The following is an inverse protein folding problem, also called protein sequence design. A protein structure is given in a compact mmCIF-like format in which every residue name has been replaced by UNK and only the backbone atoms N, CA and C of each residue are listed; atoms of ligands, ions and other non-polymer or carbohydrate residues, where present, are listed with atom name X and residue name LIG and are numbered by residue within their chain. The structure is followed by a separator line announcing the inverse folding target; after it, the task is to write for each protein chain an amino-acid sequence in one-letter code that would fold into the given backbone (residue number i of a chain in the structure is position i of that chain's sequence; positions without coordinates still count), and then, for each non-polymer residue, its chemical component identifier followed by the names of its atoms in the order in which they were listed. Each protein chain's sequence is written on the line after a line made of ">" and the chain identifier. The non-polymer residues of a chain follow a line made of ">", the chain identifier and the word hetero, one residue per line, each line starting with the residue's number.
data_IF_006132292367
#
_entry.id   IF_006132292367
#
_cell.length_a   1.000
_cell.length_b   1.000
_cell.length_c   1.000
_cell.angle_alpha   90.00
_cell.angle_beta   90.00
_cell.angle_gamma   90.00
#
_symmetry.space_group_name_H-M   'P 1'
#
loop_
_entity.id
_entity.type
_entity.pdbx_description
1 polymer ?
#
# COMPACT_ATOMS: atom_id res chain seq x y z
N UNK A 1 -1.93 18.67 -31.28
CA UNK A 1 -2.60 18.10 -29.80
C UNK A 1 -3.38 16.83 -29.79
N UNK A 2 -3.06 16.39 -28.60
CA UNK A 2 -3.49 15.17 -28.53
C UNK A 2 -4.76 15.49 -27.85
N UNK A 3 -6.30 14.71 -28.87
CA UNK A 3 -7.71 14.84 -27.88
C UNK A 3 -7.91 13.89 -26.82
N UNK A 4 -7.95 14.05 -25.89
CA UNK A 4 -8.35 13.22 -24.77
C UNK A 4 -10.32 13.31 -25.05
N UNK A 5 -10.50 12.11 -24.80
CA UNK A 5 -12.29 12.01 -25.14
C UNK A 5 -12.25 11.16 -23.74
N UNK A 6 -13.11 11.36 -22.65
CA UNK A 6 -13.43 10.96 -21.72
C UNK A 6 -15.07 10.33 -21.21
N UNK A 7 -15.46 9.17 -21.39
CA UNK A 7 -16.73 8.73 -21.56
C UNK A 7 -17.14 8.35 -19.91
N UNK A 8 -17.84 8.85 -19.40
CA UNK A 8 -18.37 9.13 -17.82
C UNK A 8 -19.88 8.37 -18.08
N UNK A 9 -19.67 7.05 -17.32
CA UNK A 9 -20.92 6.20 -17.18
C UNK A 9 -21.49 5.46 -16.14
N UNK A 10 -22.33 5.61 -15.94
CA UNK A 10 -22.83 4.59 -14.10
C UNK A 10 -22.28 3.29 -14.24
N UNK A 11 -22.42 2.41 -13.34
CA UNK A 11 -22.78 1.04 -13.44
C UNK A 11 -24.05 0.47 -14.39
N UNK A 12 -23.75 -0.42 -15.46
CA UNK A 12 -25.06 -0.71 -16.39
C UNK A 12 -25.36 0.21 -17.44
N UNK A 13 -24.61 1.09 -17.21
CA UNK A 13 -24.81 2.42 -18.39
C UNK A 13 -24.36 2.28 -19.91
N UNK A 14 -24.22 1.11 -20.09
CA UNK A 14 -23.31 0.86 -21.96
C UNK A 14 -22.11 1.70 -21.78
N UNK A 15 -20.90 1.53 -20.64
CA UNK A 15 -19.57 2.10 -21.09
C UNK A 15 -18.75 1.12 -22.30
N UNK A 16 -19.37 -0.38 -21.95
CA UNK A 16 -18.29 -1.44 -22.53
C UNK A 16 -19.27 -0.98 -23.79
N UNK A 17 -20.43 -0.73 -24.10
CA UNK A 17 -21.34 -1.20 -25.43
C UNK A 17 -20.44 0.31 -26.18
N UNK A 18 -20.40 1.49 -25.25
CA UNK A 18 -20.03 2.39 -26.36
C UNK A 18 -18.40 2.85 -26.48
N UNK A 19 -17.24 1.63 -26.13
CA UNK A 19 -15.98 1.63 -26.22
C UNK A 19 -16.23 0.80 -27.54
N UNK A 20 -16.95 0.01 -27.70
CA UNK A 20 -16.79 -1.43 -28.48
C UNK A 20 -17.39 -0.35 -29.90
N UNK A 21 -18.37 0.45 -29.80
CA UNK A 21 -19.42 0.63 -31.16
C UNK A 21 -18.32 2.21 -31.12
N UNK A 22 -17.44 3.28 -30.21
CA UNK A 22 -16.16 3.72 -30.98
C UNK A 22 -14.95 2.84 -31.34
N UNK A 23 -14.55 1.65 -31.33
CA UNK A 23 -13.60 0.66 -31.97
C UNK A 23 -14.54 0.36 -33.33
N UNK A 24 -15.65 -0.23 -33.60
CA UNK A 24 -16.30 -0.16 -34.62
C UNK A 24 -16.36 0.85 -35.52
N UNK A 25 -16.79 1.85 -35.10
CA UNK A 25 -16.80 3.56 -35.73
C UNK A 25 -15.14 3.62 -36.82
N UNK A 26 -13.95 3.69 -36.16
CA UNK A 26 -12.70 3.34 -36.76
C UNK A 26 -12.48 2.44 -37.96
N UNK A 27 -13.22 1.45 -37.40
CA UNK A 27 -13.29 0.69 -38.57
C UNK A 27 -13.37 0.36 -39.85
N UNK A 28 -15.08 0.90 -39.35
CA UNK A 28 -15.97 1.51 -40.49
C UNK A 28 -15.16 2.92 -41.38
N UNK A 29 -14.56 3.59 -41.08
CA UNK A 29 -14.43 4.93 -41.71
C UNK A 29 -12.97 4.30 -42.27
N UNK A 30 -11.93 3.31 -41.54
CA UNK A 30 -10.91 2.74 -42.19
C UNK A 30 -10.68 1.09 -42.07
N UNK A 31 -10.73 0.47 -42.77
CA UNK A 31 -10.99 -1.12 -42.25
C UNK A 31 -9.66 -1.70 -41.92
N UNK A 32 -8.57 -0.77 -42.46
CA UNK A 32 -7.28 -0.99 -41.78
C UNK A 32 -7.02 -1.09 -39.93
N UNK A 33 -7.47 0.01 -40.22
CA UNK A 33 -7.46 0.76 -38.83
C UNK A 33 -7.19 -0.45 -37.30
N UNK A 34 -7.70 -1.31 -37.48
CA UNK A 34 -7.39 -2.61 -36.47
C UNK A 34 -6.16 -2.40 -36.06
N UNK A 35 -4.77 -2.35 -37.16
CA UNK A 35 -3.77 -2.22 -36.57
C UNK A 35 -2.83 -1.08 -35.95
N UNK A 36 -3.66 -0.44 -35.80
CA UNK A 36 -3.49 0.98 -35.30
C UNK A 36 -4.06 1.37 -34.21
N UNK A 37 -5.04 0.60 -33.27
CA UNK A 37 -5.79 0.57 -32.45
C UNK A 37 -5.60 -0.21 -31.50
N UNK A 38 -5.02 0.44 -29.79
CA UNK A 38 -4.66 -0.46 -28.94
C UNK A 38 -6.09 0.19 -28.16
N UNK A 39 -6.49 -1.29 -27.29
CA UNK A 39 -7.13 -1.35 -26.71
C UNK A 39 -7.06 -1.53 -25.42
N UNK A 40 -6.86 -1.21 -23.74
CA UNK A 40 -6.33 -1.98 -23.05
C UNK A 40 -7.45 -2.15 -21.79
N UNK A 41 -7.36 -3.44 -21.12
CA UNK A 41 -8.31 -3.32 -20.20
C UNK A 41 -7.14 -3.99 -18.65
N UNK A 42 -8.35 -4.07 -17.39
CA UNK A 42 -7.78 -4.83 -16.32
C UNK A 42 -7.48 -6.33 -16.77
N UNK A 43 -8.69 -7.10 -17.01
CA UNK A 43 -8.39 -8.49 -16.88
C UNK A 43 -8.57 -8.99 -18.13
N UNK A 44 -7.76 -10.18 -18.51
CA UNK A 44 -8.10 -11.07 -19.06
C UNK A 44 -9.13 -11.89 -19.59
N UNK A 45 -10.16 -11.59 -18.69
CA UNK A 45 -11.54 -12.00 -18.91
C UNK A 45 -11.99 -10.64 -19.98
N UNK A 46 -11.94 -9.34 -19.33
CA UNK A 46 -12.29 -8.65 -19.64
C UNK A 46 -11.80 -8.07 -21.52
N UNK A 47 -10.85 -8.41 -21.52
CA UNK A 47 -10.08 -8.69 -22.98
C UNK A 47 -10.88 -9.66 -24.52
N UNK A 48 -11.03 -10.95 -23.46
CA UNK A 48 -11.59 -11.93 -24.70
C UNK A 48 -13.17 -11.01 -24.35
N UNK A 49 -13.67 -10.65 -23.47
CA UNK A 49 -15.55 -10.05 -23.84
C UNK A 49 -15.45 -8.91 -25.28
N UNK A 50 -14.39 -8.10 -24.98
CA UNK A 50 -13.99 -6.92 -25.59
C UNK A 50 -13.96 -7.62 -27.10
N UNK A 51 -12.85 -8.30 -27.11
CA UNK A 51 -13.06 -9.02 -28.61
C UNK A 51 -13.68 -9.70 -28.84
N UNK A 52 -14.08 -10.40 -28.10
CA UNK A 52 -16.12 -11.35 -28.99
C UNK A 52 -16.54 -10.10 -29.29
N UNK A 53 -16.72 -8.82 -28.56
CA UNK A 53 -18.28 -8.57 -28.81
C UNK A 53 -18.18 -7.53 -29.96
N UNK A 54 -16.59 -7.44 -30.52
CA UNK A 54 -16.46 -6.74 -31.36
C UNK A 54 -16.45 -7.45 -32.90
N UNK A 55 -15.94 -8.70 -32.47
CA UNK A 55 -16.22 -9.99 -33.62
C UNK A 55 -17.58 -9.59 -33.91
N UNK A 56 -18.29 -10.08 -33.08
CA UNK A 56 -19.84 -10.14 -33.53
C UNK A 56 -20.38 -9.08 -33.74
N UNK A 57 -20.11 -7.88 -33.47
CA UNK A 57 -20.74 -6.66 -33.96
C UNK A 57 -20.50 -6.04 -35.76
N UNK A 58 -18.91 -6.93 -35.92
CA UNK A 58 -18.76 -6.81 -37.31
C UNK A 58 -19.38 -7.65 -38.66
N UNK A 59 -19.52 -8.94 -37.50
CA UNK A 59 -20.47 -9.76 -37.92
C UNK A 59 -22.02 -9.47 -38.48
N UNK A 60 -22.79 -9.47 -37.41
CA UNK A 60 -23.85 -8.59 -37.08
C UNK A 60 -24.19 -7.44 -38.19
N UNK A 61 -23.36 -6.75 -38.28
CA UNK A 61 -23.17 -5.42 -39.38
C UNK A 61 -23.30 -5.81 -40.81
N UNK A 62 -22.09 -6.96 -40.92
CA UNK A 62 -21.79 -7.82 -42.40
C UNK A 62 -23.24 -7.91 -42.84
N UNK A 63 -24.40 -8.81 -42.15
CA UNK A 63 -25.53 -8.92 -42.71
C UNK A 63 -26.12 -8.41 -43.31
N UNK A 64 -26.91 -8.15 -44.33
CA UNK A 64 -27.74 -7.08 -45.28
C UNK A 64 -29.08 -7.88 -44.82
N UNK A 65 -29.28 -8.23 -43.97
CA UNK A 65 -30.49 -8.49 -43.71
C UNK A 65 -31.09 -7.88 -42.04
N UNK A 66 -29.34 -7.11 -41.44
CA UNK A 66 -30.14 -6.63 -40.33
C UNK A 66 -30.68 -5.72 -40.06
N UNK A 67 -31.45 -5.75 -39.45
CA UNK A 67 -32.88 -4.80 -38.60
C UNK A 67 -32.37 -3.62 -38.70
N UNK A 68 -33.05 -2.86 -39.77
CA UNK A 68 -32.64 -1.36 -39.81
C UNK A 68 -32.51 -0.09 -38.00
N UNK A 69 -33.61 -0.86 -37.08
CA UNK A 69 -33.93 -0.19 -35.65
C UNK A 69 -33.06 -0.97 -34.97
N UNK A 70 -31.60 -1.77 -35.89
CA UNK A 70 -30.55 -1.98 -34.57
C UNK A 70 -29.57 -0.68 -33.92
N UNK A 71 -29.58 -0.99 -32.70
CA UNK A 71 -29.05 0.46 -31.84
C UNK A 71 -27.66 0.86 -32.25
N UNK A 72 -26.43 -0.53 -32.66
CA UNK A 72 -25.22 -0.04 -33.25
C UNK A 72 -25.23 0.43 -34.59
N UNK A 73 -26.45 -0.26 -35.16
CA UNK A 73 -26.16 0.01 -36.85
C UNK A 73 -26.90 1.80 -36.72
N UNK A 74 -27.74 1.83 -36.24
CA UNK A 74 -28.46 3.38 -36.37
C UNK A 74 -26.86 4.57 -35.30
N UNK A 75 -26.40 3.74 -34.25
CA UNK A 75 -25.14 4.41 -33.61
C UNK A 75 -24.19 4.59 -34.40
N UNK A 76 -24.12 4.01 -35.39
CA UNK A 76 -22.66 4.48 -36.55
C UNK A 76 -23.40 5.17 -37.54
N UNK A 77 -24.77 4.61 -38.35
CA UNK A 77 -25.70 5.52 -39.28
C UNK A 77 -25.46 7.85 -38.75
N UNK A 78 -25.54 7.80 -37.66
CA UNK A 78 -25.69 8.69 -37.11
C UNK A 78 -24.51 9.87 -37.04
N UNK A 79 -22.98 8.78 -36.53
CA UNK A 79 -22.06 9.45 -36.12
C UNK A 79 -21.28 9.43 -37.35
N UNK A 80 -21.05 8.41 -38.00
CA UNK A 80 -20.32 8.95 -39.34
C UNK A 80 -21.02 9.20 -40.20
N UNK A 81 -22.27 9.18 -40.77
CA UNK A 81 -23.28 9.73 -41.66
C UNK A 81 -22.91 9.06 -43.21
N UNK A 82 -22.52 7.37 -42.92
CA UNK A 82 -22.32 6.78 -43.66
C UNK A 82 -23.71 5.78 -43.86
N UNK A 83 -24.12 4.77 -45.16
CA UNK A 83 -25.33 4.52 -45.09
C UNK A 83 -25.03 3.02 -44.70
N UNK A 84 -26.28 2.41 -44.39
CA UNK A 84 -26.46 0.80 -43.68
C UNK A 84 -25.57 -0.04 -44.91
N UNK A 85 -25.71 0.62 -46.03
CA UNK A 85 -25.02 -0.28 -47.01
C UNK A 85 -23.75 -0.19 -47.00
N UNK A 86 -23.28 1.05 -46.85
CA UNK A 86 -21.39 1.23 -46.80
C UNK A 86 -20.83 0.71 -45.42
N UNK A 87 -21.38 0.86 -44.31
CA UNK A 87 -21.17 -0.15 -43.23
C UNK A 87 -21.55 -1.29 -43.32
N UNK A 88 -22.65 -1.79 -43.92
CA UNK A 88 -21.96 -3.69 -44.00
C UNK A 88 -21.24 -3.59 -44.72
N UNK A 89 -20.51 -3.13 -45.92
CA UNK A 89 -19.31 -3.78 -46.90
C UNK A 89 -18.19 -3.25 -45.95
N UNK A 90 -18.40 -2.14 -45.58
CA UNK A 90 -16.61 -2.09 -44.23
C UNK A 90 -16.74 -3.03 -43.41
N UNK A 91 -17.52 -3.68 -42.73
CA UNK A 91 -17.95 -4.45 -41.51
C UNK A 91 -17.17 -5.52 -42.06
N UNK A 92 -18.07 -5.88 -42.93
CA UNK A 92 -17.01 -6.91 -43.40
C UNK A 92 -15.73 -7.03 -44.27
N UNK A 93 -15.22 -6.20 -44.76
CA UNK A 93 -14.16 -5.98 -45.39
C UNK A 93 -13.03 -6.07 -43.72
N UNK A 94 -13.49 -5.44 -43.06
CA UNK A 94 -12.72 -5.14 -41.47
C UNK A 94 -12.98 -6.37 -40.95
N UNK A 95 -14.02 -7.32 -40.79
CA UNK A 95 -14.04 -8.59 -40.31
C UNK A 95 -13.07 -9.94 -41.12
N UNK A 96 -12.90 -9.53 -41.90
CA UNK A 96 -11.77 -10.49 -42.98
C UNK A 96 -10.96 -9.85 -42.74
N UNK A 97 -10.04 -8.63 -42.96
CA UNK A 97 -9.00 -8.19 -42.62
C UNK A 97 -8.56 -8.47 -41.04
N UNK A 98 -9.35 -8.52 -40.10
CA UNK A 98 -9.25 -8.65 -38.66
C UNK A 98 -8.79 -10.28 -38.61
N UNK A 99 -9.74 -11.26 -38.75
CA UNK A 99 -9.93 -12.53 -38.87
C UNK A 99 -8.20 -13.22 -39.44
N UNK A 100 -7.80 -12.95 -40.73
CA UNK A 100 -6.54 -13.34 -41.49
C UNK A 100 -5.50 -12.46 -40.55
N UNK A 101 -5.56 -11.49 -40.09
CA UNK A 101 -4.19 -11.00 -38.95
C UNK A 101 -4.45 -10.70 -37.62
N UNK A 102 -5.52 -11.81 -36.97
CA UNK A 102 -5.83 -11.67 -35.87
C UNK A 102 -4.50 -11.29 -34.66
N UNK A 103 -3.35 -11.53 -34.90
CA UNK A 103 -2.11 -11.08 -33.86
C UNK A 103 -1.96 -9.71 -33.81
N UNK A 104 -2.42 -9.17 -34.70
CA UNK A 104 -2.54 -7.26 -34.60
C UNK A 104 -3.96 -7.09 -34.25
N UNK A 105 -5.04 -8.04 -34.08
CA UNK A 105 -6.02 -7.19 -32.98
C UNK A 105 -5.89 -6.75 -31.52
N UNK A 106 -4.95 -5.49 -31.31
CA UNK A 106 -4.15 -5.57 -29.96
C UNK A 106 -5.09 -4.61 -28.77
N UNK A 107 -6.17 -5.76 -28.40
CA UNK A 107 -6.69 -5.90 -27.25
C UNK A 107 -6.22 -6.68 -25.99
N UNK A 108 -5.74 -5.90 -25.36
CA UNK A 108 -4.67 -6.73 -24.06
C UNK A 108 -4.99 -6.43 -22.79
N UNK A 109 -4.14 -6.35 -21.59
CA UNK A 109 -4.70 -6.26 -20.26
C UNK A 109 -3.22 -5.30 -20.11
N UNK A 110 -3.52 -4.25 -19.54
CA UNK A 110 -2.48 -3.52 -19.39
C UNK A 110 -1.25 -3.87 -18.99
N UNK A 111 -1.17 -5.01 -18.26
CA UNK A 111 0.22 -5.72 -18.08
C UNK A 111 0.48 -6.56 -19.30
N UNK A 112 -0.56 -6.69 -19.82
CA UNK A 112 0.00 -7.48 -21.40
C UNK A 112 1.10 -6.14 -22.17
N UNK A 113 0.27 -5.36 -22.25
CA UNK A 113 0.84 -4.12 -23.03
C UNK A 113 2.39 -3.90 -22.84
N UNK A 114 2.27 -3.49 -20.96
CA UNK A 114 3.72 -3.15 -20.66
C UNK A 114 4.80 -4.00 -20.74
N UNK A 115 4.41 -4.92 -20.55
CA UNK A 115 5.35 -6.39 -20.88
C UNK A 115 5.96 -6.36 -22.29
N UNK A 116 5.32 -6.28 -23.41
CA UNK A 116 5.17 -5.79 -24.47
C UNK A 116 6.14 -5.20 -24.97
N UNK A 117 6.09 -3.66 -24.43
CA UNK A 117 6.97 -2.65 -24.49
C UNK A 117 8.09 -3.14 -23.71
N UNK A 118 8.57 -3.46 -22.70
CA UNK A 118 10.01 -3.92 -21.87
C UNK A 118 10.34 -5.42 -22.68
N UNK A 119 9.86 -6.29 -23.18
CA UNK A 119 10.47 -6.93 -24.22
C UNK A 119 11.15 -6.48 -25.13
N UNK A 120 10.75 -5.56 -25.84
CA UNK A 120 11.31 -4.54 -26.93
C UNK A 120 12.27 -4.09 -26.84
N UNK A 121 12.18 -3.45 -25.57
CA UNK A 121 13.14 -2.54 -24.98
C UNK A 121 14.60 -3.41 -24.63
N UNK A 122 14.33 -4.42 -23.98
CA UNK A 122 15.04 -5.42 -23.46
C UNK A 122 16.07 -6.04 -24.62
N UNK A 123 15.65 -6.09 -26.05
CA UNK A 123 15.57 -6.41 -27.37
C UNK A 123 17.01 -5.71 -27.80
N UNK A 124 16.67 -4.43 -27.85
CA UNK A 124 17.22 -3.48 -28.52
C UNK A 124 18.60 -2.77 -27.27
N UNK A 125 18.47 -3.21 -26.22
CA UNK A 125 19.09 -3.05 -25.51
C UNK A 125 20.12 -3.78 -25.45
N UNK A 126 19.79 -4.93 -25.90
CA UNK A 126 20.67 -6.55 -26.53
C UNK A 126 21.13 -7.14 -25.18
N UNK A 127 19.88 -7.16 -24.56
CA UNK A 127 19.17 -7.73 -23.17
C UNK A 127 18.17 -9.35 -23.49
N UNK A 128 18.09 -8.63 -24.90
CA UNK A 128 16.66 -9.76 -25.34
C UNK A 128 16.87 -11.20 -25.56
N UNK A 129 18.42 -12.14 -25.27
CA UNK A 129 18.13 -13.40 -25.04
C UNK A 129 18.46 -14.00 -23.63
N UNK A 130 18.27 -12.78 -22.35
CA UNK A 130 19.01 -13.42 -21.42
C UNK A 130 17.05 -13.26 -20.20
N UNK A 131 16.63 -12.03 -20.74
CA UNK A 131 15.87 -11.39 -19.89
C UNK A 131 14.40 -12.28 -19.74
N UNK A 132 13.87 -13.04 -18.89
CA UNK A 132 12.62 -13.87 -18.70
C UNK A 132 11.92 -12.51 -17.86
N UNK A 133 10.84 -12.17 -18.60
CA UNK A 133 9.58 -11.93 -17.38
C UNK A 133 8.95 -12.58 -16.49
N UNK A 134 9.59 -12.49 -15.55
CA UNK A 134 8.64 -14.10 -14.22
C UNK A 134 7.60 -13.29 -13.70
N UNK A 135 6.27 -14.36 -13.72
CA UNK A 135 5.20 -13.80 -13.27
C UNK A 135 4.83 -14.09 -11.75
N UNK A 136 5.87 -15.58 -11.38
CA UNK A 136 5.51 -16.07 -9.93
C UNK A 136 6.33 -15.43 -8.93
N UNK A 137 6.25 -14.45 -8.27
CA UNK A 137 6.31 -14.26 -7.30
C UNK A 137 6.70 -14.88 -6.18
N UNK A 138 5.90 -15.24 -5.75
CA UNK A 138 5.93 -16.70 -4.51
C UNK A 138 7.44 -17.07 -4.63
N UNK A 139 7.16 -17.96 -5.85
CA UNK A 139 8.18 -19.00 -5.80
C UNK A 139 9.66 -18.30 -5.54
N UNK A 140 10.12 -17.00 -6.44
CA UNK A 140 11.12 -16.07 -6.70
C UNK A 140 11.31 -16.32 -4.41
N UNK A 141 10.24 -15.68 -3.80
CA UNK A 141 10.39 -14.93 -2.48
C UNK A 141 10.60 -16.14 -1.68
N UNK A 142 10.05 -17.37 -1.97
CA UNK A 142 10.57 -18.85 -1.35
C UNK A 142 11.73 -19.16 -1.44
N UNK A 143 12.53 -19.19 -2.53
CA UNK A 143 13.92 -19.47 -2.36
C UNK A 143 14.67 -18.32 -1.83
N UNK A 144 14.39 -17.04 -2.24
CA UNK A 144 15.54 -15.74 -1.71
C UNK A 144 15.31 -15.86 0.24
N UNK A 145 13.77 -16.42 0.68
CA UNK A 145 13.66 -16.65 2.25
C UNK A 145 14.49 -18.29 2.70
N UNK A 146 14.64 -19.02 2.04
CA UNK A 146 15.24 -20.45 1.79
C UNK A 146 16.69 -20.11 1.99
N UNK A 147 17.24 -19.58 1.13
CA UNK A 147 18.73 -18.80 1.29
C UNK A 147 19.22 -17.94 2.19
N UNK A 148 18.50 -16.48 2.33
CA UNK A 148 18.78 -15.94 3.52
C UNK A 148 18.82 -16.59 4.86
N UNK A 149 18.12 -17.59 5.21
CA UNK A 149 18.14 -18.19 6.23
C UNK A 149 19.23 -19.69 6.63
N UNK A 150 19.66 -19.77 5.11
CA UNK A 150 20.90 -20.66 4.61
C UNK A 150 21.96 -19.79 5.36
N UNK A 151 22.42 -18.68 4.84
CA UNK A 151 23.42 -17.32 4.64
C UNK A 151 23.50 -17.15 6.30
N UNK A 152 22.08 -17.20 6.67
CA UNK A 152 21.95 -16.53 8.29
C UNK A 152 23.06 -17.60 9.34
N UNK A 153 23.22 -18.56 9.22
CA UNK A 153 23.85 -19.80 9.71
C UNK A 153 25.82 -19.44 9.41
N UNK A 154 26.14 -18.51 8.65
CA UNK A 154 26.90 -17.93 8.91
C UNK A 154 27.52 -16.46 8.60
N UNK A 155 26.46 -15.79 9.00
CA UNK A 155 26.13 -14.27 9.22
C UNK A 155 25.56 -14.18 10.61
N UNK A 156 26.69 -14.22 11.82
CA UNK A 156 26.28 -13.83 13.01
C UNK A 156 24.91 -12.59 13.53
N UNK A 157 25.17 -11.64 12.53
CA UNK A 157 24.53 -10.65 12.54
C UNK A 157 22.91 -10.74 12.33
N UNK A 158 22.89 -11.37 11.29
CA UNK A 158 21.65 -11.76 10.44
C UNK A 158 20.65 -12.80 10.98
N UNK A 159 21.66 -13.55 11.77
CA UNK A 159 21.56 -14.79 12.94
C UNK A 159 20.32 -14.06 14.02
N UNK A 160 21.49 -13.19 15.04
CA UNK A 160 20.47 -12.78 15.75
C UNK A 160 19.50 -11.84 15.61
N UNK A 161 19.28 -11.03 14.07
CA UNK A 161 18.31 -10.56 14.13
C UNK A 161 17.01 -11.71 13.99
N UNK A 162 17.32 -12.14 12.83
CA UNK A 162 16.21 -13.97 13.11
C UNK A 162 15.75 -14.11 14.20
N UNK A 163 16.81 -14.32 15.63
CA UNK A 163 16.74 -14.97 16.56
C UNK A 163 15.46 -13.92 17.56
N UNK A 164 16.27 -12.18 17.47
CA UNK A 164 15.10 -11.77 17.54
C UNK A 164 13.59 -11.42 17.62
N UNK A 165 13.70 -10.95 16.14
CA UNK A 165 12.32 -11.23 15.42
C UNK A 165 11.40 -12.64 15.89
N UNK A 166 12.21 -14.13 16.22
CA UNK A 166 11.16 -14.97 16.81
C UNK A 166 11.17 -14.68 18.05
N UNK A 167 11.61 -14.12 19.18
CA UNK A 167 11.21 -14.04 20.15
C UNK A 167 10.51 -13.35 20.07
N UNK A 168 10.45 -11.83 19.74
CA UNK A 168 9.25 -10.85 19.32
C UNK A 168 8.02 -11.18 19.07
N UNK A 169 7.79 -12.18 18.13
CA UNK A 169 6.78 -12.83 17.82
C UNK A 169 6.27 -13.96 18.24
N UNK A 170 6.96 -14.54 19.41
CA UNK A 170 6.18 -15.09 20.36
C UNK A 170 6.34 -17.04 19.43
N UNK A 171 7.20 -16.74 18.39
CA UNK A 171 7.31 -17.92 17.40
C UNK A 171 8.00 -19.26 18.26
N UNK A 172 7.35 -20.45 18.59
CA UNK A 172 7.44 -21.51 19.03
C UNK A 172 7.82 -22.80 18.48
N UNK A 173 9.10 -22.50 18.48
CA UNK A 173 9.29 -24.41 17.82
C UNK A 173 9.41 -24.56 16.52
N UNK A 174 10.32 -25.13 15.80
CA UNK A 174 10.57 -25.48 14.50
C UNK A 174 10.43 -24.47 13.01
N UNK A 175 12.16 -24.67 12.72
CA UNK A 175 12.65 -24.26 11.15
C UNK A 175 11.63 -23.94 10.36
N UNK A 176 10.30 -24.64 10.31
CA UNK A 176 9.39 -24.15 8.86
C UNK A 176 8.67 -23.30 9.22
N UNK A 177 8.39 -23.54 10.76
CA UNK A 177 7.59 -22.27 11.15
C UNK A 177 8.04 -20.48 11.10
N UNK A 178 9.53 -20.27 11.16
CA UNK A 178 10.02 -19.21 10.76
C UNK A 178 9.86 -19.20 9.38
N UNK A 179 10.40 -19.79 8.47
CA UNK A 179 10.16 -19.95 7.09
C UNK A 179 8.75 -19.23 6.32
N UNK A 180 7.72 -20.20 7.21
CA UNK A 180 6.50 -19.74 6.59
C UNK A 180 6.08 -18.30 6.92
N UNK A 181 6.37 -17.50 7.99
CA UNK A 181 6.39 -16.18 8.50
C UNK A 181 7.39 -15.25 8.19
N UNK A 182 8.54 -15.67 7.85
CA UNK A 182 9.15 -14.96 7.17
C UNK A 182 8.49 -14.51 5.68
N UNK A 183 8.48 -15.41 4.66
CA UNK A 183 7.62 -15.65 3.42
C UNK A 183 6.35 -14.98 3.59
N UNK A 184 5.55 -15.24 4.50
CA UNK A 184 4.52 -14.27 4.86
C UNK A 184 4.32 -12.99 4.81
N UNK A 185 5.27 -12.33 6.01
CA UNK A 185 5.49 -11.17 5.57
C UNK A 185 6.24 -10.73 4.39
N UNK A 186 7.27 -11.59 4.11
CA UNK A 186 7.98 -11.34 2.97
C UNK A 186 6.97 -10.97 1.62
N UNK A 187 5.99 -11.23 1.27
CA UNK A 187 5.22 -10.73 0.50
C UNK A 187 4.56 -9.23 0.11
N UNK A 188 5.37 -8.77 1.47
CA UNK A 188 5.24 -7.17 1.81
C UNK A 188 5.84 -6.46 0.79
N UNK A 189 7.56 -6.84 0.14
CA UNK A 189 8.35 -6.50 -1.32
C UNK A 189 7.71 -6.18 -2.40
N UNK A 190 6.36 -6.62 -2.62
CA UNK A 190 5.79 -6.66 -3.82
C UNK A 190 4.72 -5.72 -3.60
N UNK A 191 4.65 -4.99 -2.42
CA UNK A 191 3.77 -4.09 -2.01
C UNK A 191 4.07 -2.49 -2.99
N UNK A 192 3.01 -1.69 -3.74
CA UNK A 192 3.45 -0.65 -4.35
C UNK A 192 3.79 0.48 -3.01
N UNK A 193 3.58 0.11 -2.08
CA UNK A 193 3.68 1.53 -0.83
C UNK A 193 5.32 1.43 -0.54
N UNK A 194 5.72 -0.40 -0.71
CA UNK A 194 7.20 -0.50 -0.20
C UNK A 194 8.08 -0.56 -1.85
N UNK A 195 7.38 -0.61 -2.91
CA UNK A 195 8.09 -0.95 -4.06
C UNK A 195 8.76 0.82 -4.65
N UNK A 196 7.75 1.32 -4.18
CA UNK A 196 7.95 3.13 -4.23
C UNK A 196 9.14 3.71 -3.56
N UNK A 197 9.23 3.48 -2.27
CA UNK A 197 10.74 3.71 -1.19
C UNK A 197 11.67 2.73 -1.20
N UNK A 198 11.64 1.74 -1.81
CA UNK A 198 12.49 0.24 -1.85
C UNK A 198 14.11 1.00 -1.91
N UNK A 199 13.95 1.76 -2.62
CA UNK A 199 15.90 2.78 -2.94
C UNK A 199 16.02 3.11 -1.79
N UNK A 200 15.07 4.21 -1.16
CA UNK A 200 15.42 4.81 0.39
C UNK A 200 15.55 4.00 1.41
N UNK A 201 14.50 3.20 1.24
CA UNK A 201 15.20 2.26 2.39
C UNK A 201 16.12 1.67 2.59
N UNK A 202 16.87 1.09 1.42
CA UNK A 202 18.06 0.45 1.50
C UNK A 202 19.02 1.21 1.59
N UNK A 203 18.92 2.04 1.05
CA UNK A 203 20.61 3.21 1.69
C UNK A 203 20.71 3.51 2.72
N UNK A 204 19.21 3.29 3.86
CA UNK A 204 19.54 3.51 5.52
C UNK A 204 19.47 1.90 5.70
N UNK A 205 18.90 1.20 5.68
CA UNK A 205 18.32 0.07 6.24
C UNK A 205 19.35 -1.25 5.82
N UNK A 206 19.81 -0.94 5.41
CA UNK A 206 21.18 -1.89 4.34
C UNK A 206 21.92 -2.09 5.84
N UNK A 207 22.47 -0.83 6.66
CA UNK A 207 23.64 -0.80 7.21
C UNK A 207 23.00 -1.61 8.82
N UNK A 208 23.24 -2.62 9.35
CA UNK A 208 22.58 -3.15 10.14
C UNK A 208 23.59 -2.25 11.99
N UNK A 209 24.28 -2.05 11.58
CA UNK A 209 25.28 -0.81 12.59
C UNK A 209 24.44 0.36 12.71
N UNK A 210 23.40 0.87 11.58
CA UNK A 210 22.71 1.99 12.07
C UNK A 210 21.69 1.80 12.32
N UNK A 211 21.07 0.68 11.96
CA UNK A 211 19.85 0.08 12.46
C UNK A 211 20.05 -0.48 14.02
N UNK A 212 21.02 -0.94 14.74
CA UNK A 212 21.72 -1.32 15.63
C UNK A 212 21.58 -0.46 16.72
N UNK A 213 22.31 1.02 16.06
CA UNK A 213 22.54 2.18 17.25
C UNK A 213 21.31 3.25 17.10
N UNK A 214 20.42 3.04 15.79
CA UNK A 214 19.31 3.79 16.08
C UNK A 214 17.79 2.86 16.87
N UNK A 215 18.19 1.27 17.34
CA UNK A 215 17.70 0.95 18.23
C UNK A 215 17.97 0.82 19.50
N UNK A 216 19.08 1.01 19.75
CA UNK A 216 19.88 1.29 20.96
C UNK A 216 19.15 2.83 21.62
N UNK A 217 19.10 3.68 21.08
CA UNK A 217 18.56 5.08 20.87
C UNK A 217 16.84 4.86 20.95
N UNK A 218 16.24 4.72 20.48
CA UNK A 218 14.85 4.53 20.81
C UNK A 218 14.79 3.90 22.28
N UNK A 219 15.61 2.35 22.72
CA UNK A 219 15.58 1.77 23.94
C UNK A 219 15.53 3.21 24.80
N UNK A 220 16.44 3.21 24.49
CA UNK A 220 16.69 4.75 25.75
C UNK A 220 16.06 5.82 25.89
N UNK A 221 15.47 6.24 24.63
CA UNK A 221 14.30 7.48 24.40
C UNK A 221 13.13 6.49 25.19
N UNK A 222 12.72 5.67 24.95
CA UNK A 222 11.53 4.89 25.40
C UNK A 222 12.01 4.77 27.23
N UNK A 223 13.03 4.57 27.55
CA UNK A 223 13.33 4.15 28.79
C UNK A 223 13.49 5.69 29.45
N UNK A 224 14.00 6.31 29.35
CA UNK A 224 14.01 7.81 29.92
C UNK A 224 12.72 8.95 29.46
N UNK A 225 11.44 8.70 29.14
CA UNK A 225 10.08 8.49 29.04
C UNK A 225 9.38 8.09 29.99
N UNK A 226 9.61 6.43 29.59
CA UNK A 226 8.94 5.41 31.02
C UNK A 226 9.40 6.03 32.16
N UNK A 227 10.58 6.24 32.37
CA UNK A 227 11.04 6.48 33.92
C UNK A 227 10.34 7.79 34.52
N UNK A 228 10.29 8.90 33.49
CA UNK A 228 9.68 10.39 33.41
C UNK A 228 8.78 9.93 34.38
N UNK A 229 7.41 9.57 33.03
CA UNK A 229 6.15 9.02 33.47
C UNK A 229 6.06 8.53 35.13
N UNK A 230 6.81 7.48 35.41
CA UNK A 230 7.20 6.65 36.56
C UNK A 230 6.92 7.53 37.86
N UNK A 231 8.08 8.80 37.64
CA UNK A 231 8.55 9.35 38.69
C UNK A 231 7.50 10.48 38.74
N UNK A 232 6.63 11.02 38.06
CA UNK A 232 5.96 11.78 37.92
C UNK A 232 4.51 11.34 38.68
N UNK A 233 4.07 9.81 38.75
CA UNK A 233 3.22 8.85 39.59
C UNK A 233 3.74 8.59 40.90
N UNK A 234 5.11 8.40 41.31
CA UNK A 234 6.09 8.25 42.64
C UNK A 234 5.92 9.49 42.99
N UNK A 235 6.23 10.70 42.89
CA UNK A 235 6.18 11.92 43.47
C UNK A 235 5.13 12.66 44.00
N UNK A 236 3.79 11.99 43.27
CA UNK A 236 2.84 12.24 44.07
C UNK A 236 2.37 11.96 45.29
N UNK A 237 2.74 9.95 44.80
CA UNK A 237 2.51 9.30 46.23
C UNK A 237 3.75 10.22 47.43
N UNK A 238 4.72 10.28 47.35
CA UNK A 238 5.76 10.84 47.67
C UNK A 238 5.51 12.01 49.10
N UNK A 239 4.49 12.94 48.06
CA UNK A 239 4.09 14.42 48.32
C UNK A 239 2.60 13.75 49.59
N UNK A 240 1.92 12.95 49.22
CA UNK A 240 0.58 12.86 50.30
C UNK A 240 1.27 12.11 50.91
N UNK A 241 2.21 10.74 51.10
CA UNK A 241 2.71 10.36 52.38
C UNK A 241 3.53 11.41 53.27
N UNK A 242 4.44 12.20 52.83
CA UNK A 242 4.65 13.32 53.94
C UNK A 242 3.01 13.87 54.90
N UNK A 243 2.13 13.62 54.86
CA UNK A 243 1.19 14.56 55.32
C UNK A 243 -0.09 12.73 55.73
N UNK A 244 0.84 11.61 55.69
CA UNK A 244 0.53 10.55 56.07
C UNK A 244 -1.15 10.09 55.88
N UNK A 245 -0.96 10.69 54.00
CA UNK A 245 -2.25 10.13 53.46
C UNK A 245 -1.80 9.31 52.90
N UNK A 246 -3.34 8.53 51.86
CA UNK A 246 -3.16 7.40 51.34
C UNK A 246 -4.08 7.41 49.75
N UNK A 247 -4.43 6.62 48.88
CA UNK A 247 -5.33 6.65 48.10
C UNK A 247 -6.30 6.59 48.21
N UNK A 248 -7.02 5.91 49.56
CA UNK A 248 -7.82 5.91 49.92
C UNK A 248 -8.68 7.52 50.60
N UNK A 249 -7.71 7.99 50.96
CA UNK A 249 -8.34 9.34 51.18
C UNK A 249 -8.63 10.51 50.33
N UNK A 250 -8.85 10.03 49.62
CA UNK A 250 -9.57 10.63 47.94
C UNK A 250 -10.68 10.43 47.48
N UNK A 251 -11.20 11.41 46.94
CA UNK A 251 -12.67 11.29 46.53
C UNK A 251 -12.12 10.43 45.23
N UNK A 252 -13.00 9.28 45.30
CA UNK A 252 -13.45 8.23 44.04
C UNK A 252 -11.94 6.93 43.93
N UNK A 253 -11.51 7.23 45.14
CA UNK A 253 -9.80 6.63 45.57
C UNK A 253 -9.17 5.99 44.38
N UNK A 254 -8.90 4.78 44.32
CA UNK A 254 -8.22 4.30 42.80
C UNK A 254 -8.80 4.79 41.04
N UNK A 255 -10.45 4.84 41.68
CA UNK A 255 -11.15 5.89 40.13
C UNK A 255 -11.08 6.95 40.35
N UNK A 256 -10.47 7.52 41.46
CA UNK A 256 -10.35 8.97 41.18
C UNK A 256 -9.30 9.61 40.59
N UNK A 257 -8.79 11.00 41.11
CA UNK A 257 -7.43 11.55 40.59
C UNK A 257 -6.52 10.74 40.88
N UNK A 258 -6.47 10.29 42.25
CA UNK A 258 -5.22 9.59 43.11
C UNK A 258 -4.66 8.24 41.97
N UNK A 259 -5.85 7.59 41.44
CA UNK A 259 -6.19 6.54 40.32
C UNK A 259 -5.38 6.87 39.20
N UNK A 260 -5.60 8.10 38.52
CA UNK A 260 -4.58 8.60 37.25
C UNK A 260 -3.33 8.34 37.78
N UNK A 261 -2.55 8.51 38.94
CA UNK A 261 -1.43 8.86 39.72
C UNK A 261 -0.99 7.39 39.91
N UNK A 262 -1.68 6.05 40.16
CA UNK A 262 -1.50 4.89 40.45
C UNK A 262 -1.25 4.23 38.74
N UNK A 263 -1.97 5.04 37.90
CA UNK A 263 -1.86 4.22 36.54
C UNK A 263 -0.58 4.44 36.33
N UNK A 264 0.06 5.58 36.27
CA UNK A 264 1.39 6.09 36.03
C UNK A 264 2.18 5.21 36.74
N UNK A 265 2.55 4.84 37.75
CA UNK A 265 3.24 3.81 38.45
C UNK A 265 3.01 2.70 38.09
N UNK A 266 1.98 1.54 36.99
CA UNK A 266 1.84 0.68 36.99
C UNK A 266 1.68 0.53 35.42
N UNK A 267 2.57 1.60 34.80
CA UNK A 267 2.86 2.02 33.46
C UNK A 267 1.29 2.03 32.07
N UNK A 268 0.30 2.22 32.91
CA UNK A 268 -0.84 2.76 31.94
C UNK A 268 -0.74 4.71 31.66
N UNK A 269 -0.12 4.44 30.62
CA UNK A 269 0.32 5.66 30.08
C UNK A 269 -0.70 6.94 29.09
N UNK A 270 -1.74 5.81 28.68
CA UNK A 270 -2.35 6.16 27.95
C UNK A 270 -3.49 7.36 28.18
N UNK A 271 -3.87 8.28 27.02
CA UNK A 271 -4.65 9.14 26.65
C UNK A 271 -6.07 9.12 27.82
N UNK A 272 -6.81 7.94 27.89
CA UNK A 272 -7.95 8.25 28.84
C UNK A 272 -7.82 7.97 30.01
N UNK A 273 -6.73 7.94 30.68
CA UNK A 273 -6.51 7.83 32.19
C UNK A 273 -6.58 8.97 32.51
N UNK A 274 -6.50 10.28 31.88
CA UNK A 274 -7.06 11.62 32.05
C UNK A 274 -8.06 11.95 31.70
N UNK A 275 -9.27 11.18 32.32
CA UNK A 275 -10.61 10.85 32.73
C UNK A 275 -11.31 12.08 32.90
N UNK A 276 -12.56 12.13 33.16
CA UNK A 276 -13.84 13.28 33.46
C UNK A 276 -13.22 13.88 35.11
N UNK A 277 -13.25 12.88 35.82
CA UNK A 277 -12.59 12.81 37.36
C UNK A 277 -11.56 13.75 37.26
N UNK A 278 -10.64 13.44 37.05
CA UNK A 278 -9.10 13.91 37.09
C UNK A 278 -8.91 15.67 35.86
N UNK A 279 -10.14 15.84 34.74
CA UNK A 279 -9.96 16.66 34.69
C UNK A 279 -11.06 17.82 35.40
N UNK A 280 -11.88 17.09 36.37
CA UNK A 280 -12.72 18.29 36.81
C UNK A 280 -11.77 18.63 38.22
N UNK A 281 -10.79 17.69 38.87
CA UNK A 281 -10.01 18.42 39.67
C UNK A 281 -8.79 18.49 39.49
N UNK A 282 -8.87 19.47 38.08
CA UNK A 282 -7.27 20.03 37.79
C UNK A 282 -7.66 21.57 38.61
N UNK A 283 -9.05 21.66 38.59
CA UNK A 283 -9.51 23.61 38.61
C UNK A 283 -9.78 23.44 39.81
N UNK A 284 -10.34 22.80 40.92
CA UNK A 284 -11.30 22.45 41.93
C UNK A 284 -10.75 21.79 43.04
N UNK A 285 -10.42 21.86 44.13
CA UNK A 285 -9.98 21.56 45.69
C UNK A 285 -10.79 20.59 46.20
N UNK A 286 -12.31 21.41 45.89
CA UNK A 286 -13.04 20.40 46.23
C UNK A 286 -13.19 18.76 45.71
N UNK A 287 -12.91 18.46 44.40
CA UNK A 287 -13.06 17.28 43.75
C UNK A 287 -11.96 16.42 44.29
N UNK A 288 -11.39 16.50 45.17
CA UNK A 288 -9.66 16.14 45.75
C UNK A 288 -10.19 15.06 47.02
N UNK A 289 -11.21 15.66 47.73
CA UNK A 289 -11.82 15.12 49.21
C UNK A 289 -13.23 15.27 49.08
N UNK A 290 -13.67 13.74 49.50
CA UNK A 290 -15.42 13.45 49.89
C UNK A 290 -15.68 14.57 51.11
N UNK A 291 -17.02 15.01 50.94
CA UNK A 291 -17.33 15.77 52.17
C UNK A 291 -17.44 15.46 53.60
N UNK A 292 -17.58 13.62 53.52
CA UNK A 292 -17.58 13.64 54.88
C UNK A 292 -16.21 12.77 55.54
N UNK A 293 -15.13 13.55 54.86
CA UNK A 293 -13.68 13.08 55.29
C UNK A 293 -13.25 13.75 56.65
N UNK A 294 -12.63 12.60 57.33
CA UNK A 294 -12.20 13.11 58.99
C UNK A 294 -11.02 14.38 58.45
N UNK A 295 -10.69 14.08 57.77
CA UNK A 295 -9.31 15.31 57.69
C UNK A 295 -9.64 16.04 56.24
N UNK A 296 -11.09 16.49 55.80
CA UNK A 296 -11.37 17.09 55.39
C UNK A 296 -10.69 18.30 54.54
N UNK A 297 -10.11 19.62 55.32
CA UNK A 297 -10.07 20.56 55.53
C UNK A 297 -8.41 20.51 55.22
N UNK A 298 -7.80 19.55 55.46
CA UNK A 298 -5.76 19.19 55.62
C UNK A 298 -6.01 18.92 54.03
N UNK A 299 -6.77 17.67 53.50
CA UNK A 299 -6.68 17.47 51.67
C UNK A 299 -7.37 18.74 51.09
N UNK A 300 -7.84 19.07 51.63
CA UNK A 300 -8.34 21.01 50.46
C UNK A 300 -7.50 20.97 50.65
N UNK A 301 -6.41 21.83 51.36
CA UNK A 301 -5.59 22.61 51.61
C UNK A 301 -4.29 22.42 50.95
N UNK A 302 -4.42 21.15 51.17
CA UNK A 302 -2.92 20.45 50.11
C UNK A 302 -3.14 20.44 48.83
N UNK A 303 -4.78 20.16 48.21
CA UNK A 303 -5.10 20.03 47.17
C UNK A 303 -5.27 21.46 46.42
N UNK A 304 -5.27 22.73 47.06
CA UNK A 304 -5.16 24.08 46.53
C UNK A 304 -4.06 24.15 46.39
N UNK A 305 -3.15 24.06 47.34
CA UNK A 305 -1.74 24.49 47.53
C UNK A 305 -0.58 24.09 47.05
N UNK A 306 -1.06 23.19 46.58
CA UNK A 306 0.36 21.78 46.19
C UNK A 306 -0.05 20.75 44.75
N UNK A 307 -1.24 19.95 45.04
CA UNK A 307 -1.64 18.59 44.65
C UNK A 307 -2.08 19.43 43.05
N UNK A 308 -3.06 20.56 42.79
CA UNK A 308 -3.74 20.58 41.63
C UNK A 308 -2.69 21.71 41.08
N UNK A 309 -1.73 22.57 41.28
CA UNK A 309 -0.42 22.75 40.29
C UNK A 309 0.51 21.58 39.65
N UNK A 310 0.47 20.61 40.56
CA UNK A 310 1.03 18.95 40.28
C UNK A 310 0.21 18.52 39.20
N UNK A 311 -0.82 17.90 39.80
CA UNK A 311 -1.89 17.56 38.48
C UNK A 311 -1.41 18.43 37.28
N UNK A 312 -1.47 19.58 36.72
CA UNK A 312 -1.43 20.68 36.16
C UNK A 312 -0.35 20.65 34.99
N UNK A 313 1.14 20.26 35.68
CA UNK A 313 2.18 19.93 35.54
C UNK A 313 2.63 18.68 34.88
N UNK A 314 1.84 18.06 34.93
CA UNK A 314 1.81 16.40 34.55
C UNK A 314 1.30 16.18 33.40
N UNK A 315 -0.36 16.56 33.15
CA UNK A 315 -1.09 16.83 32.31
C UNK A 315 -0.35 17.73 31.19
N UNK A 316 0.44 18.83 31.36
CA UNK A 316 0.86 19.20 30.37
C UNK A 316 2.35 18.93 29.53
N UNK A 317 2.90 18.01 30.70
CA UNK A 317 4.06 16.77 30.10
C UNK A 317 3.68 15.67 29.69
N UNK A 318 2.77 14.81 30.57
CA UNK A 318 2.41 13.40 30.13
C UNK A 318 1.97 13.09 28.97
N UNK A 319 1.01 14.48 27.85
CA UNK A 319 0.79 13.87 26.60
C UNK A 319 1.81 13.39 25.56
N UNK A 320 3.04 14.65 25.88
CA UNK A 320 4.46 14.63 25.03
C UNK A 320 5.20 13.32 25.16
N UNK A 321 5.48 12.71 26.66
CA UNK A 321 6.20 11.65 27.13
C UNK A 321 5.84 10.54 26.46
N UNK A 322 4.19 10.28 27.06
CA UNK A 322 3.76 9.22 25.92
C UNK A 322 3.45 9.24 24.70
N UNK A 323 3.96 10.30 23.96
CA UNK A 323 3.72 10.05 22.46
C UNK A 323 5.24 9.87 21.86
N UNK A 324 6.49 10.23 22.78
CA UNK A 324 7.58 9.68 22.57
C UNK A 324 7.98 8.46 23.03
N UNK A 325 7.18 7.51 24.29
CA UNK A 325 7.23 6.35 24.44
C UNK A 325 6.71 5.17 24.02
N UNK A 326 5.26 5.70 23.28
CA UNK A 326 4.70 4.81 22.46
C UNK A 326 4.86 4.87 21.07
N UNK A 327 5.80 6.07 20.25
CA UNK A 327 6.31 6.34 18.89
C UNK A 327 7.31 5.17 19.16
N UNK A 328 8.49 5.32 20.20
CA UNK A 328 9.39 4.14 20.27
C UNK A 328 9.06 2.78 20.87
N UNK A 329 7.89 2.70 21.19
CA UNK A 329 7.44 1.32 21.60
C UNK A 329 7.12 0.50 20.12
N UNK A 330 6.28 1.20 19.61
CA UNK A 330 5.57 1.02 18.29
C UNK A 330 6.51 0.88 17.51
N UNK A 331 7.43 1.83 17.35
CA UNK A 331 8.98 1.57 15.90
C UNK A 331 10.08 0.51 16.50
N UNK A 332 10.30 0.03 17.73
CA UNK A 332 11.03 -1.35 18.10
C UNK A 332 10.49 -2.66 18.00
N UNK A 333 9.01 -2.48 18.17
CA UNK A 333 7.85 -4.21 17.68
C UNK A 333 8.02 -4.34 16.29
N UNK A 334 8.35 -3.03 15.33
CA UNK A 334 8.64 -3.36 13.98
C UNK A 334 10.27 -3.42 13.25
N UNK A 335 11.10 -3.01 14.59
CA UNK A 335 12.00 -2.93 13.56
C UNK A 335 13.11 -3.86 12.92
N UNK A 336 12.81 -4.73 13.70
CA UNK A 336 13.21 -6.28 13.35
C UNK A 336 12.63 -6.73 11.69
N UNK A 337 11.40 -6.72 11.07
CA UNK A 337 10.98 -7.09 10.37
C UNK A 337 11.36 -6.09 9.42
N UNK A 338 11.40 -4.74 9.53
CA UNK A 338 12.19 -3.48 8.01
C UNK A 338 13.46 -4.30 7.82
N UNK A 339 14.27 -4.53 8.77
CA UNK A 339 15.46 -4.84 8.64
C UNK A 339 15.21 -6.19 7.69
N UNK A 340 14.41 -7.31 8.24
CA UNK A 340 14.38 -8.55 7.60
C UNK A 340 13.75 -8.46 6.33
N UNK A 341 12.76 -7.18 6.12
CA UNK A 341 12.52 -7.30 4.23
C UNK A 341 12.98 -6.55 3.74
N UNK A 342 13.95 -5.67 4.04
CA UNK A 342 15.17 -5.40 3.42
C UNK A 342 16.45 -6.46 2.81
N UNK A 343 16.79 -7.20 3.65
CA UNK A 343 17.26 -8.34 3.33
C UNK A 343 17.15 -9.32 2.18
N UNK A 344 15.41 -9.71 2.65
CA UNK A 344 14.66 -10.38 1.53
C UNK A 344 14.31 -9.84 0.31
N UNK A 345 14.56 -8.63 0.54
CA UNK A 345 14.43 -8.24 -1.09
C UNK A 345 15.74 -7.88 -1.90
N UNK A 346 16.68 -7.83 -1.00
CA UNK A 346 18.29 -7.88 -1.68
C UNK A 346 18.52 -9.63 -2.23
N UNK A 347 17.65 -10.41 -1.60
CA UNK A 347 18.22 -11.10 -2.09
C UNK A 347 17.35 -11.94 -3.35
N UNK A 348 15.76 -11.51 -3.26
CA UNK A 348 14.90 -11.40 -4.12
C UNK A 348 15.75 -10.99 -5.46
N UNK A 349 16.19 -9.99 -5.34
CA UNK A 349 17.27 -8.93 -6.45
C UNK A 349 18.28 -9.98 -7.23
N UNK A 350 19.62 -10.48 -6.04
CA UNK A 350 20.18 -11.27 -6.13
C UNK A 350 19.86 -12.30 -6.97
N UNK A 351 19.24 -13.30 -7.22
CA UNK A 351 18.52 -13.85 -7.78
C UNK A 351 17.96 -13.43 -9.05
N UNK A 352 16.92 -12.78 -8.94
CA UNK A 352 16.28 -12.00 -10.45
C UNK A 352 17.74 -11.93 -10.91
N UNK A 353 18.75 -11.05 -10.58
CA UNK A 353 19.79 -10.71 -11.29
C UNK A 353 20.82 -11.96 -11.77
N UNK A 354 21.06 -13.00 -11.08
CA UNK A 354 21.92 -14.19 -11.58
C UNK A 354 20.91 -15.08 -12.69
N UNK A 355 20.11 -15.17 -12.27
CA UNK A 355 19.56 -15.44 -13.29
C UNK A 355 18.46 -14.90 -14.30
N UNK A 356 18.70 -13.54 -14.82
CA UNK A 356 18.35 -12.80 -15.75
C UNK A 356 16.89 -12.37 -15.64
N UNK A 357 16.11 -12.46 -14.76
CA UNK A 357 14.37 -12.53 -14.49
C UNK A 357 14.22 -11.05 -13.91
N UNK A 358 12.87 -10.53 -14.78
CA UNK A 358 12.85 -9.74 -14.73
C UNK A 358 11.30 -9.45 -13.61
N UNK A 359 11.11 -9.15 -12.65
CA UNK A 359 9.65 -9.34 -12.21
C UNK A 359 8.30 -8.07 -13.17
N UNK A 360 7.36 -8.57 -13.14
CA UNK A 360 6.38 -7.97 -13.80
C UNK A 360 6.08 -7.17 -13.04
N UNK A 361 5.92 -7.00 -11.26
CA UNK A 361 5.85 -5.77 -10.20
C UNK A 361 6.43 -4.84 -11.10
N UNK A 362 8.03 -5.08 -11.20
CA UNK A 362 8.73 -3.62 -11.12
C UNK A 362 8.88 -3.29 -12.82
N UNK A 363 7.85 -3.83 -13.51
CA UNK A 363 7.78 -3.30 -15.09
C UNK A 363 6.81 -1.68 -14.71
N UNK A 364 6.12 -1.18 -13.86
CA UNK A 364 5.21 -0.37 -13.86
C UNK A 364 6.38 0.78 -13.63
N UNK A 365 6.96 0.30 -12.54
CA UNK A 365 7.83 1.38 -11.69
C UNK A 365 9.49 1.55 -12.74
N UNK A 366 9.87 0.26 -13.23
CA UNK A 366 11.03 1.00 -14.37
C UNK A 366 10.46 1.88 -15.29
N UNK A 367 9.29 1.80 -16.28
CA UNK A 367 7.97 2.23 -17.20
C UNK A 367 8.68 3.99 -16.78
N UNK A 368 7.82 4.10 -15.36
CA UNK A 368 7.72 5.16 -14.91
C UNK A 368 8.88 6.51 -14.47
N UNK A 369 10.09 5.54 -14.02
CA UNK A 369 11.32 6.17 -14.62
C UNK A 369 11.96 6.19 -16.02
N UNK A 370 12.14 5.43 -16.62
CA UNK A 370 12.46 5.65 -18.04
C UNK A 370 11.44 7.08 -18.91
N UNK A 371 9.64 7.37 -18.84
CA UNK A 371 8.95 7.84 -19.48
C UNK A 371 9.44 9.51 -18.57
N UNK A 372 9.52 9.64 -16.83
CA UNK A 372 9.63 10.64 -15.96
C UNK A 372 10.80 11.28 -17.02
N UNK A 373 12.07 10.93 -18.17
CA UNK A 373 13.39 11.52 -18.28
C UNK A 373 12.90 11.45 -19.68
N UNK A 374 12.21 11.15 -20.40
CA UNK A 374 11.96 11.22 -22.00
C UNK A 374 10.48 11.55 -22.62
N UNK A 375 10.26 12.03 -23.88
CA UNK A 375 8.93 11.83 -24.09
C UNK A 375 8.37 10.99 -24.40
N UNK A 376 6.72 11.41 -24.16
CA UNK A 376 6.11 9.79 -24.22
C UNK A 376 6.33 9.17 -25.42
N UNK A 377 6.23 9.82 -26.31
CA UNK A 377 6.84 9.40 -27.86
C UNK A 377 7.69 8.00 -27.85
N UNK A 378 8.69 8.24 -26.69
CA UNK A 378 9.33 6.92 -26.32
C UNK A 378 8.69 5.70 -26.06
N UNK A 379 7.27 5.52 -25.49
CA UNK A 379 6.87 4.12 -25.39
C UNK A 379 6.41 3.67 -26.49
N UNK A 380 5.66 4.68 -27.46
CA UNK A 380 4.45 4.49 -28.96
C UNK A 380 6.33 3.66 -29.95
N UNK A 381 7.29 4.53 -30.01
CA UNK A 381 8.51 4.08 -31.07
C UNK A 381 9.11 2.93 -30.24
N UNK A 382 8.59 2.56 -28.96
CA UNK A 382 9.58 0.85 -28.33
C UNK A 382 7.52 -0.13 -28.64
N UNK A 383 6.90 0.30 -28.65
CA UNK A 383 5.84 -0.73 -28.76
C UNK A 383 5.72 -1.61 -29.76
N UNK A 384 6.41 -1.07 -31.20
CA UNK A 384 6.51 -1.43 -32.35
C UNK A 384 5.81 -1.48 -33.46
N UNK A 385 4.76 -0.52 -33.43
CA UNK A 385 3.45 -0.61 -34.07
C UNK A 385 3.18 1.03 -33.97
N UNK A 386 2.89 1.60 -35.02
CA UNK A 386 2.12 2.87 -35.47
C UNK A 386 0.35 3.00 -34.90
N UNK A 387 0.58 3.57 -33.13
CA UNK A 387 -0.52 3.55 -32.42
C UNK A 387 -1.36 5.20 -32.77
N UNK A 388 -2.27 5.11 -33.27
CA UNK A 388 -3.24 6.31 -33.74
C UNK A 388 -4.89 6.17 -32.63
N UNK A 389 -5.08 5.36 -32.59
CA UNK A 389 -5.94 5.25 -31.05
C UNK A 389 -5.81 4.25 -30.17
N UNK A 390 -5.87 4.82 -28.78
CA UNK A 390 -5.61 4.11 -27.65
C UNK A 390 -6.95 4.03 -26.90
N UNK A 391 -7.99 3.35 -26.25
CA UNK A 391 -9.16 3.23 -25.30
C UNK A 391 -8.53 2.59 -24.44
N UNK A 392 -8.96 2.83 -23.37
CA UNK A 392 -8.90 2.20 -21.88
C UNK A 392 -10.51 1.89 -21.42
N UNK A 393 -10.19 0.50 -21.31
CA UNK A 393 -11.14 0.02 -20.33
C UNK A 393 -11.58 -0.11 -18.54
N UNK A 394 -12.14 0.79 -18.55
CA UNK A 394 -12.75 0.37 -16.82
C UNK A 394 -11.31 0.87 -16.19
N UNK A 395 -11.51 1.66 -15.55
CA UNK A 395 -10.80 2.55 -13.92
C UNK A 395 -11.70 1.34 -13.10
N UNK A 396 -11.07 0.67 -12.40
CA UNK A 396 -12.17 0.16 -11.50
C UNK A 396 -11.65 1.24 -9.65
N UNK A 397 -12.76 1.81 -8.94
CA UNK A 397 -12.25 2.29 -7.70
C UNK A 397 -11.59 1.86 -6.42
N UNK A 398 -10.41 1.36 -6.87
CA UNK A 398 -9.90 1.08 -5.65
C UNK A 398 -10.65 1.54 -4.25
N UNK A 399 -11.69 1.07 -4.22
CA UNK A 399 -12.51 2.07 -2.68
C UNK A 399 -11.60 1.25 -1.45
#
# INVERSE_FOLDING_TARGET
>A
MARINIYKASAGSGKTWRLSVEYIKLLIKNPESYRHILAVTFTNKATTEMKQRILNYLQLLSDHRIDKENPVLKALEQESGLSAKTIAARAEQALSLLLHDYSRFRIETIDSFFQSILRNLARELGLGSSMNIELEEDEILEEAVDLMIEKAGENPELLLWIQDYIEENLIEGRDRKIASALKKFGQTIFSESFQAREKELYEVLSDKSFLNSYRKELYKLRHEAKEKLKAMGQRFFDLIGQYELSIDDFSYKGSGVAGYFLKLLNENFKTDIFNATAQNALNNPEKWVTAKHPRRAEIFSLAENKLMSYLQKCEAERPGLYSIYYSCDLSLKHIYKIGLLTDIALEVRAINREQNRFLLSDTAVLLKTLISDSDTSFVYEKAGTELKHIMIDEFQDTS
#
